data_IF_830668906051
#
_entry.id   IF_830668906051
#
_cell.length_a   1.000
_cell.length_b   1.000
_cell.length_c   1.000
_cell.angle_alpha   90.00
_cell.angle_beta   90.00
_cell.angle_gamma   90.00
#
_symmetry.space_group_name_H-M   'P 1'
#
loop_
_entity.id
_entity.type
_entity.pdbx_description
1 polymer ?
#
# COMPACT_ATOMS: atom_id res chain seq x y z
N UNK A 1 -19.85 17.64 16.54
CA UNK A 1 -18.86 17.90 17.26
C UNK A 1 -17.26 17.85 17.04
N UNK A 2 -16.74 16.27 16.82
CA UNK A 2 -15.20 16.11 16.44
C UNK A 2 -14.66 16.91 15.30
N UNK A 3 -15.82 17.12 13.79
CA UNK A 3 -15.21 17.55 13.09
C UNK A 3 -14.72 18.82 13.30
N UNK A 4 -15.55 19.54 14.21
CA UNK A 4 -15.32 21.20 14.26
C UNK A 4 -14.23 21.23 14.78
N UNK A 5 -13.90 20.69 15.68
CA UNK A 5 -12.31 20.49 16.58
C UNK A 5 -11.10 20.14 15.46
N UNK A 6 -11.80 19.15 14.82
CA UNK A 6 -10.30 18.75 13.57
C UNK A 6 -10.17 19.87 12.40
N UNK A 7 -11.39 20.79 12.25
CA UNK A 7 -11.09 21.75 11.35
C UNK A 7 -9.98 22.81 11.93
N UNK A 8 -11.16 22.86 13.28
CA UNK A 8 -10.27 24.15 14.50
C UNK A 8 -8.57 23.65 14.80
N UNK A 9 -7.91 22.66 14.63
CA UNK A 9 -6.73 21.94 14.89
C UNK A 9 -5.60 22.00 13.79
N UNK A 10 -6.36 22.39 12.65
CA UNK A 10 -5.52 22.61 11.73
C UNK A 10 -4.40 24.13 12.02
N UNK A 11 -4.62 25.00 12.70
CA UNK A 11 -3.92 26.33 13.03
C UNK A 11 -4.25 26.25 14.98
N UNK A 12 -5.17 25.70 15.84
CA UNK A 12 -5.20 25.61 16.82
C UNK A 12 -4.43 24.63 17.67
N UNK A 13 -3.57 24.52 18.44
CA UNK A 13 -3.05 23.68 18.95
C UNK A 13 -3.86 23.12 20.61
N UNK A 14 -4.46 24.16 20.89
CA UNK A 14 -5.63 23.04 22.02
C UNK A 14 -6.86 21.99 21.36
N UNK A 15 -7.25 22.70 20.36
CA UNK A 15 -8.37 21.90 19.40
C UNK A 15 -7.63 20.80 19.02
N UNK A 16 -6.35 20.30 18.62
CA UNK A 16 -5.21 19.59 18.05
C UNK A 16 -4.97 18.41 19.13
N UNK A 17 -4.72 19.38 20.78
CA UNK A 17 -4.58 18.13 21.99
C UNK A 17 -5.84 17.96 22.16
N UNK A 18 -7.25 18.37 22.49
CA UNK A 18 -8.65 17.86 22.52
C UNK A 18 -8.89 16.30 21.60
N UNK A 19 -8.54 16.71 20.36
CA UNK A 19 -8.97 15.62 19.17
C UNK A 19 -8.26 14.73 19.77
N UNK A 20 -6.41 14.72 20.15
CA UNK A 20 -5.73 13.53 20.71
C UNK A 20 -6.55 12.65 21.53
N UNK A 21 -6.74 13.72 22.76
CA UNK A 21 -7.32 12.95 23.73
C UNK A 21 -8.26 12.31 23.60
N UNK A 22 -9.36 12.46 22.12
CA UNK A 22 -10.67 12.10 22.25
C UNK A 22 -10.26 10.73 21.12
N UNK A 23 -9.41 10.49 21.10
CA UNK A 23 -8.87 9.44 19.93
C UNK A 23 -8.07 8.53 20.68
N UNK A 24 -7.10 9.18 21.53
CA UNK A 24 -6.28 8.28 22.73
C UNK A 24 -6.91 6.60 23.14
N UNK A 25 -8.17 6.54 23.36
CA UNK A 25 -8.79 5.14 23.35
C UNK A 25 -8.77 4.21 22.29
N UNK A 26 -8.79 5.00 21.58
CA UNK A 26 -8.85 3.83 19.72
C UNK A 26 -7.52 3.96 19.58
N UNK A 27 -6.34 4.89 19.98
CA UNK A 27 -5.01 4.64 19.39
C UNK A 27 -4.39 3.83 20.26
N UNK A 28 -4.81 3.71 21.41
CA UNK A 28 -4.07 2.70 22.94
C UNK A 28 -4.51 1.55 22.19
N UNK A 29 -5.61 1.15 21.48
CA UNK A 29 -6.08 -0.11 21.26
C UNK A 29 -5.33 -0.54 20.10
N UNK A 30 -5.17 0.19 19.29
CA UNK A 30 -4.33 -0.06 17.74
C UNK A 30 -3.21 -0.39 18.36
N UNK A 31 -2.17 0.09 19.29
CA UNK A 31 -0.90 0.16 19.30
C UNK A 31 -0.44 -0.84 20.29
N UNK A 32 -1.47 -1.38 21.47
CA UNK A 32 -1.49 -2.16 22.01
C UNK A 32 -1.11 -3.70 21.16
N UNK A 33 -2.28 -3.95 19.45
CA UNK A 33 -2.00 -4.82 18.36
C UNK A 33 -0.77 -4.58 17.43
N UNK A 34 -0.48 -3.52 17.40
CA UNK A 34 0.85 -3.73 16.80
C UNK A 34 2.15 -3.53 17.13
N UNK A 35 2.09 -2.81 18.71
CA UNK A 35 3.32 -3.35 19.92
C UNK A 35 3.67 -5.09 19.86
N UNK A 36 2.91 -5.91 19.21
CA UNK A 36 3.07 -6.99 19.40
C UNK A 36 3.85 -7.53 17.58
N UNK A 37 4.24 -6.56 17.23
CA UNK A 37 4.66 -7.27 15.66
C UNK A 37 5.78 -6.03 15.88
N UNK A 38 5.95 -4.61 16.38
CA UNK A 38 6.98 -3.56 16.32
C UNK A 38 8.01 -3.86 16.78
N UNK A 39 9.39 -3.76 16.17
CA UNK A 39 10.71 -3.94 17.28
C UNK A 39 10.74 -2.49 17.91
N UNK A 40 10.97 -3.05 19.43
CA UNK A 40 11.07 -1.73 20.47
C UNK A 40 9.40 -2.04 21.43
N UNK A 41 8.42 -3.13 20.89
CA UNK A 41 7.27 -3.33 21.67
C UNK A 41 6.47 -2.48 21.61
N UNK A 42 5.66 -2.04 22.66
CA UNK A 42 4.71 -1.00 23.09
C UNK A 42 5.01 -0.04 23.14
N UNK A 43 6.07 0.45 23.91
CA UNK A 43 6.84 1.67 23.83
C UNK A 43 7.02 2.80 22.58
N UNK A 44 7.93 1.88 22.21
CA UNK A 44 8.11 1.91 20.87
C UNK A 44 7.07 2.39 19.85
N UNK A 45 5.97 1.53 19.51
CA UNK A 45 4.58 1.76 18.96
C UNK A 45 3.91 3.14 19.86
N UNK A 46 4.37 2.97 20.88
CA UNK A 46 3.35 4.34 21.15
C UNK A 46 3.81 5.34 20.84
N UNK A 47 5.41 5.33 20.97
CA UNK A 47 5.67 6.86 20.62
C UNK A 47 5.54 7.50 19.09
N UNK A 48 5.52 6.27 18.35
CA UNK A 48 5.50 6.80 17.28
C UNK A 48 3.98 6.74 16.50
N UNK A 49 2.88 6.27 17.41
CA UNK A 49 1.46 6.71 17.21
C UNK A 49 1.64 7.68 17.44
N UNK A 50 2.23 8.87 18.91
CA UNK A 50 1.57 9.80 18.96
C UNK A 50 2.05 10.72 18.42
N UNK A 51 3.75 10.35 17.62
CA UNK A 51 3.87 11.70 16.50
C UNK A 51 3.29 11.56 15.21
N UNK A 52 2.94 10.38 14.90
CA UNK A 52 1.99 10.40 13.40
C UNK A 52 0.43 10.89 14.02
N UNK A 53 0.13 11.13 14.87
CA UNK A 53 -1.19 11.34 15.48
C UNK A 53 -1.31 13.07 15.28
N UNK A 54 -0.04 13.57 15.89
CA UNK A 54 0.20 15.18 15.65
C UNK A 54 0.00 15.30 14.48
N UNK A 55 0.80 15.06 13.41
CA UNK A 55 0.91 15.13 11.80
C UNK A 55 -0.40 15.17 11.31
N UNK A 56 -1.03 13.78 11.44
CA UNK A 56 -2.37 13.69 10.81
C UNK A 56 -3.33 14.26 11.46
N UNK A 57 -3.82 14.76 12.87
CA UNK A 57 -4.21 15.41 13.07
C UNK A 57 -4.33 16.89 12.14
N UNK A 58 -3.64 17.45 12.72
CA UNK A 58 -2.64 18.72 12.32
C UNK A 58 -3.36 18.87 10.43
N UNK A 59 -2.90 17.93 9.86
CA UNK A 59 -3.00 18.26 8.68
C UNK A 59 -4.48 17.21 7.89
N UNK A 60 -5.56 16.88 8.42
CA UNK A 60 -6.42 16.47 8.37
C UNK A 60 -7.39 16.97 7.17
N UNK A 61 -7.47 16.13 6.09
CA UNK A 61 -8.29 16.93 4.74
C UNK A 61 -9.35 16.78 5.25
N UNK A 62 -10.19 17.82 6.45
CA UNK A 62 -11.52 18.18 6.57
C UNK A 62 -12.24 18.73 5.63
N UNK A 63 -11.79 18.91 4.66
CA UNK A 63 -12.72 19.45 3.42
C UNK A 63 -13.60 18.69 2.61
N UNK A 64 -12.51 17.07 2.50
CA UNK A 64 -13.52 15.83 1.74
C UNK A 64 -13.79 14.87 2.67
N UNK A 65 -13.03 14.99 4.00
CA UNK A 65 -13.76 13.75 5.03
C UNK A 65 -14.38 14.68 6.21
N UNK A 66 -16.00 14.58 6.06
CA UNK A 66 -16.53 15.48 7.24
C UNK A 66 -17.32 13.77 7.97
N UNK A 67 -17.34 12.64 7.83
CA UNK A 67 -17.95 12.02 8.17
C UNK A 67 -16.62 10.82 8.89
N UNK A 68 -16.99 10.15 10.08
CA UNK A 68 -16.46 9.15 10.28
C UNK A 68 -15.07 9.60 10.81
N UNK A 69 -14.84 10.64 11.80
CA UNK A 69 -14.18 11.74 11.90
C UNK A 69 -12.62 10.49 12.71
N UNK A 70 -12.70 10.26 13.92
CA UNK A 70 -12.53 9.53 14.40
C UNK A 70 -11.89 7.79 13.82
N UNK A 71 -12.70 7.61 13.55
CA UNK A 71 -12.30 6.04 12.80
C UNK A 71 -11.28 6.30 11.74
N UNK A 72 -11.62 7.16 10.83
CA UNK A 72 -10.60 7.96 9.51
C UNK A 72 -9.01 8.34 10.33
N UNK A 73 -8.97 9.25 11.42
CA UNK A 73 -7.85 9.53 11.85
C UNK A 73 -7.37 8.27 12.18
N UNK A 74 -7.81 7.40 13.21
CA UNK A 74 -6.92 6.33 13.78
C UNK A 74 -6.08 5.49 12.52
N UNK A 75 -7.21 5.04 11.10
CA UNK A 75 -6.43 4.74 9.89
C UNK A 75 -5.29 5.47 9.72
N UNK A 76 -5.17 6.76 9.20
CA UNK A 76 -4.44 7.27 8.60
C UNK A 76 -3.81 7.43 9.80
N UNK A 77 -3.27 7.60 11.20
CA UNK A 77 -2.11 8.08 12.14
C UNK A 77 -1.59 6.36 11.74
N UNK A 78 -2.64 4.85 12.21
CA UNK A 78 -1.70 3.64 12.28
C UNK A 78 -1.05 3.39 10.67
N UNK A 79 -1.64 4.35 9.57
CA UNK A 79 -1.00 4.27 8.50
C UNK A 79 0.06 4.83 7.99
N UNK A 80 0.42 5.84 8.90
CA UNK A 80 1.78 7.10 8.43
C UNK A 80 3.13 6.27 9.32
N UNK A 81 2.22 5.51 10.93
CA UNK A 81 3.39 5.39 12.11
C UNK A 81 3.57 3.63 12.01
N UNK A 82 3.73 3.08 10.97
CA UNK A 82 3.15 1.61 11.24
C UNK A 82 3.74 0.80 9.36
N UNK A 83 2.77 1.55 8.41
CA UNK A 83 2.87 1.16 6.78
C UNK A 83 3.45 1.86 6.16
N UNK A 84 3.39 3.51 6.43
CA UNK A 84 4.14 3.98 5.40
C UNK A 84 5.69 3.63 5.49
N UNK A 85 6.71 3.30 6.19
CA UNK A 85 8.21 3.22 6.15
C UNK A 85 8.12 1.68 5.80
N UNK A 86 7.01 0.66 5.90
CA UNK A 86 7.31 -0.78 5.46
C UNK A 86 6.82 -0.60 3.69
N UNK A 87 6.42 0.86 3.02
CA UNK A 87 5.80 0.80 1.60
C UNK A 87 7.31 1.26 1.20
N UNK A 88 7.84 2.38 1.89
CA UNK A 88 8.56 2.85 1.82
C UNK A 88 10.07 2.49 0.88
N UNK A 89 10.59 1.18 1.96
CA UNK A 89 11.48 0.42 2.76
C UNK A 89 11.43 -0.32 1.35
N UNK A 90 10.70 -0.37 0.19
CA UNK A 90 10.90 -1.40 -1.00
C UNK A 90 11.33 -0.77 -1.98
N UNK A 91 12.24 0.15 -2.26
CA UNK A 91 12.73 0.52 -2.91
C UNK A 91 14.39 0.50 -2.50
N UNK A 92 15.07 -0.42 -3.19
CA UNK A 92 16.08 -0.77 -2.65
C UNK A 92 17.11 0.27 -3.17
N UNK A 93 17.72 1.14 -3.43
CA UNK A 93 18.83 1.81 -4.10
C UNK A 93 19.75 1.53 -3.55
N UNK A 94 20.46 0.48 -4.70
CA UNK A 94 21.40 0.34 -4.89
C UNK A 94 22.66 1.02 -5.84
N UNK A 95 24.09 1.30 -4.76
CA UNK A 95 25.15 2.40 -4.91
C UNK A 95 25.62 2.07 -6.36
N UNK A 96 25.57 2.15 -7.26
CA UNK A 96 25.82 2.04 -8.45
C UNK A 96 27.39 2.83 -8.82
N UNK A 97 28.10 2.27 -9.10
CA UNK A 97 29.60 3.18 -8.95
C UNK A 97 29.68 3.99 -10.54
N UNK A 98 30.58 5.05 -10.17
CA UNK A 98 30.54 6.07 -11.24
C UNK A 98 31.07 5.56 -12.16
N UNK A 99 31.55 4.18 -12.76
CA UNK A 99 31.70 4.21 -13.93
C UNK A 99 30.71 3.51 -15.18
N UNK A 100 29.22 3.34 -14.30
CA UNK A 100 28.05 3.10 -14.96
C UNK A 100 27.53 4.39 -15.62
N UNK A 101 27.96 5.47 -15.18
CA UNK A 101 27.00 6.75 -15.69
C UNK A 101 27.40 6.85 -16.76
N UNK A 102 28.57 6.21 -17.85
CA UNK A 102 28.82 6.79 -18.78
C UNK A 102 28.07 5.90 -19.74
N UNK A 103 27.39 4.78 -19.71
CA UNK A 103 26.45 4.02 -21.03
C UNK A 103 25.33 4.24 -20.64
N UNK A 104 24.64 5.42 -20.93
CA UNK A 104 23.47 6.42 -21.35
C UNK A 104 23.63 5.66 -22.98
N UNK A 105 23.80 4.49 -23.32
CA UNK A 105 23.18 3.96 -24.82
C UNK A 105 22.04 3.79 -24.27
N UNK A 106 21.27 4.20 -25.28
CA UNK A 106 19.62 3.58 -25.25
C UNK A 106 19.98 2.35 -26.19
N UNK A 107 20.25 1.34 -26.22
CA UNK A 107 19.97 -0.16 -26.96
C UNK A 107 18.39 -0.49 -26.51
N UNK A 108 17.67 -0.68 -27.63
CA UNK A 108 16.17 -0.87 -27.18
C UNK A 108 15.84 -2.73 -27.31
N UNK A 109 17.04 -3.09 -26.63
CA UNK A 109 17.04 -4.65 -25.86
C UNK A 109 15.55 -4.72 -24.78
N UNK A 110 14.59 -5.45 -25.36
CA UNK A 110 13.64 -5.73 -24.62
C UNK A 110 13.82 -5.86 -23.41
N UNK A 111 13.34 -5.22 -22.47
CA UNK A 111 13.01 -4.51 -20.72
C UNK A 111 12.93 -6.76 -20.37
N UNK A 112 13.95 -7.30 -19.67
CA UNK A 112 13.75 -8.52 -19.50
C UNK A 112 13.09 -8.55 -18.33
N UNK A 113 12.77 -7.41 -17.43
CA UNK A 113 11.95 -7.47 -16.56
C UNK A 113 10.71 -7.26 -16.94
N UNK A 114 10.26 -6.64 -18.10
CA UNK A 114 8.93 -6.73 -19.04
C UNK A 114 8.58 -7.75 -19.54
N UNK A 115 9.62 -8.39 -20.40
CA UNK A 115 9.39 -9.93 -20.85
C UNK A 115 8.49 -11.11 -19.43
N UNK A 116 9.50 -11.27 -18.13
CA UNK A 116 9.11 -11.78 -17.43
C UNK A 116 7.78 -11.44 -17.14
N UNK A 117 7.27 -10.42 -16.81
CA UNK A 117 6.30 -9.83 -16.18
C UNK A 117 5.37 -10.24 -17.14
N UNK A 118 5.33 -10.22 -18.19
CA UNK A 118 4.02 -10.87 -19.75
C UNK A 118 4.28 -12.31 -19.18
N UNK A 119 5.58 -13.17 -18.86
CA UNK A 119 4.97 -14.25 -18.60
C UNK A 119 3.77 -14.52 -17.45
N UNK A 120 3.85 -14.28 -16.29
CA UNK A 120 3.82 -13.80 -15.26
C UNK A 120 1.84 -13.75 -15.36
N UNK A 121 1.53 -12.87 -15.93
CA UNK A 121 0.16 -12.16 -16.81
C UNK A 121 -0.22 -13.51 -17.03
N UNK A 122 0.04 -13.78 -18.39
CA UNK A 122 -0.29 -15.30 -19.34
C UNK A 122 -0.76 -16.08 -18.36
N UNK A 123 0.58 -16.28 -17.52
CA UNK A 123 0.30 -18.03 -16.20
C UNK A 123 -0.82 -17.76 -15.72
N UNK A 124 -0.80 -16.65 -15.02
CA UNK A 124 -2.20 -16.06 -14.16
C UNK A 124 -3.61 -16.28 -14.99
N UNK A 125 -3.36 -16.04 -16.15
CA UNK A 125 -5.00 -15.66 -16.91
C UNK A 125 -4.93 -16.94 -17.49
N UNK A 126 -4.24 -18.39 -17.68
CA UNK A 126 -4.42 -19.69 -18.07
C UNK A 126 -5.01 -20.45 -16.61
N UNK A 127 -4.36 -20.11 -15.64
CA UNK A 127 -5.07 -19.52 -13.85
C UNK A 127 -5.98 -19.52 -13.57
N UNK A 128 -7.00 -18.60 -14.87
CA UNK A 128 -8.19 -18.37 -14.29
C UNK A 128 -8.50 -16.97 -13.75
N UNK A 129 -7.32 -15.99 -13.52
CA UNK A 129 -7.57 -14.74 -13.02
C UNK A 129 -8.33 -13.77 -13.92
N UNK A 130 -9.41 -13.25 -13.94
CA UNK A 130 -10.46 -12.58 -14.59
C UNK A 130 -9.48 -11.49 -15.87
N UNK A 131 -9.73 -11.28 -16.51
CA UNK A 131 -9.03 -10.32 -17.60
C UNK A 131 -9.20 -9.27 -17.32
N UNK A 132 -10.22 -8.50 -16.66
CA UNK A 132 -10.45 -7.51 -16.35
C UNK A 132 -9.51 -7.01 -15.48
N UNK A 133 -8.55 -7.79 -14.68
CA UNK A 133 -7.84 -7.75 -13.65
C UNK A 133 -6.24 -8.18 -14.18
N UNK A 134 -6.02 -8.31 -15.30
CA UNK A 134 -5.05 -8.86 -16.59
C UNK A 134 -4.76 -7.11 -17.08
N UNK A 135 -5.95 -6.75 -17.13
CA UNK A 135 -5.61 -5.78 -18.44
C UNK A 135 -5.33 -4.93 -17.65
N UNK A 136 -6.31 -4.12 -16.45
CA UNK A 136 -5.24 -3.64 -15.71
C UNK A 136 -4.02 -3.27 -15.19
N UNK A 137 -3.11 -4.96 -14.67
CA UNK A 137 -2.00 -4.48 -14.35
C UNK A 137 -1.37 -4.49 -15.65
N UNK A 138 -1.20 -4.56 -17.00
CA UNK A 138 -0.87 -4.03 -18.17
C UNK A 138 -0.61 -2.48 -18.43
N UNK A 139 -1.79 -2.50 -17.69
CA UNK A 139 -1.85 -0.33 -18.12
C UNK A 139 -1.17 0.06 -17.41
N UNK A 140 -1.48 -0.29 -16.22
CA UNK A 140 -0.30 0.06 -14.88
C UNK A 140 0.94 0.38 -15.24
N UNK A 141 1.20 -1.05 -15.77
CA UNK A 141 2.88 -1.62 -16.44
C UNK A 141 3.64 -0.91 -17.04
N UNK A 142 2.79 -0.67 -18.31
CA UNK A 142 3.13 0.69 -19.70
C UNK A 142 3.31 2.05 -18.84
N UNK A 143 2.84 2.58 -17.72
CA UNK A 143 3.40 3.49 -17.11
C UNK A 143 2.45 4.25 -16.72
N UNK A 144 1.01 3.89 -17.12
CA UNK A 144 -0.27 4.92 -16.86
C UNK A 144 -0.81 5.01 -15.46
N UNK A 145 -0.41 6.23 -15.21
CA UNK A 145 -1.29 6.23 -12.95
C UNK A 145 -2.68 5.64 -13.06
N UNK A 146 -2.85 5.55 -11.47
CA UNK A 146 -3.79 4.87 -11.29
C UNK A 146 -5.17 6.39 -11.14
N UNK A 147 -4.52 7.37 -11.39
CA UNK A 147 -5.53 8.86 -11.42
C UNK A 147 -5.85 8.83 -13.02
N UNK A 148 -4.83 8.60 -13.88
CA UNK A 148 -5.51 8.68 -15.24
C UNK A 148 -5.93 7.98 -15.83
N UNK A 149 -5.93 5.98 -15.56
CA UNK A 149 -6.94 5.09 -15.54
C UNK A 149 -8.53 5.50 -14.58
N UNK A 150 -8.32 6.27 -14.05
CA UNK A 150 -9.55 6.77 -12.73
C UNK A 150 -10.86 7.30 -13.97
N UNK A 151 -9.76 8.60 -14.68
CA UNK A 151 -10.39 9.49 -15.24
C UNK A 151 -11.09 9.21 -16.48
N UNK A 152 -10.36 8.32 -17.26
CA UNK A 152 -10.91 7.51 -18.26
C UNK A 152 -12.01 6.38 -18.05
N UNK A 153 -12.02 6.49 -17.13
CA UNK A 153 -12.98 4.83 -16.39
C UNK A 153 -14.09 5.53 -16.41
N UNK A 154 -13.89 6.73 -15.76
CA UNK A 154 -15.41 7.45 -15.10
C UNK A 154 -15.47 6.92 -13.85
N UNK A 155 -14.17 6.32 -12.87
CA UNK A 155 -14.58 5.80 -11.49
C UNK A 155 -12.84 6.65 -10.75
N UNK A 156 -13.89 6.49 -9.43
CA UNK A 156 -12.60 7.24 -8.46
C UNK A 156 -11.31 6.65 -8.35
N UNK A 157 -10.32 7.22 -8.22
CA UNK A 157 -8.92 6.87 -7.74
C UNK A 157 -9.62 5.99 -6.58
N UNK A 158 -9.89 5.82 -5.56
CA UNK A 158 -9.59 5.21 -4.57
C UNK A 158 -10.59 3.11 -5.04
N UNK A 159 -11.48 3.51 -5.92
CA UNK A 159 -11.55 2.71 -6.79
C UNK A 159 -10.67 1.46 -7.78
N UNK A 160 -10.22 1.98 -8.37
CA UNK A 160 -8.88 1.61 -9.51
C UNK A 160 -8.10 1.44 -8.38
N UNK A 161 -7.56 1.68 -7.27
CA UNK A 161 -6.58 1.25 -6.14
C UNK A 161 -7.20 -0.02 -5.53
N UNK A 162 -8.50 -0.18 -5.70
CA UNK A 162 -9.08 -1.53 -4.37
C UNK A 162 -8.63 -2.46 -5.87
N UNK A 163 -9.58 -2.23 -7.09
CA UNK A 163 -9.43 -3.40 -8.18
C UNK A 163 -7.97 -3.60 -8.44
N UNK A 164 -6.77 -2.79 -8.40
CA UNK A 164 -5.74 -3.04 -8.46
C UNK A 164 -5.16 -3.62 -7.13
N UNK A 165 -5.52 -3.50 -6.15
CA UNK A 165 -4.93 -4.95 -5.26
C UNK A 165 -5.63 -5.91 -5.41
N UNK A 166 -6.84 -5.99 -5.87
CA UNK A 166 -8.09 -7.23 -5.82
C UNK A 166 -7.00 -8.77 -7.16
N UNK A 167 -6.39 -7.45 -7.84
CA UNK A 167 -5.85 -8.09 -9.13
C UNK A 167 -4.29 -8.32 -8.53
N UNK A 168 -3.80 -7.67 -8.30
CA UNK A 168 -2.50 -8.05 -7.38
C UNK A 168 -2.55 -9.20 -6.92
N UNK A 169 -3.61 -9.64 -5.58
CA UNK A 169 -4.00 -10.87 -4.84
C UNK A 169 -4.47 -12.42 -5.41
N UNK A 170 -5.00 -11.33 -6.46
CA UNK A 170 -5.57 -12.83 -7.62
C UNK A 170 -4.09 -13.65 -8.28
N UNK A 171 -3.31 -12.68 -8.94
CA UNK A 171 -2.09 -13.19 -9.03
C UNK A 171 -1.33 -14.09 -8.29
N UNK A 172 -1.32 -13.56 -7.18
CA UNK A 172 -0.82 -13.97 -6.39
C UNK A 172 -1.15 -15.60 -5.61
N UNK A 173 -2.67 -15.08 -5.95
CA UNK A 173 -3.32 -17.02 -5.08
C UNK A 173 -2.71 -17.76 -6.08
N UNK A 174 -3.76 -17.42 -7.84
CA UNK A 174 -3.01 -18.58 -9.06
C UNK A 174 -1.79 -18.90 -8.74
N UNK A 175 -0.77 -18.39 -8.57
CA UNK A 175 1.03 -18.28 -8.35
C UNK A 175 1.02 -19.44 -7.01
N UNK A 176 0.49 -19.45 -5.90
CA UNK A 176 0.52 -19.99 -5.21
C UNK A 176 0.00 -21.46 -5.14
N UNK A 177 -1.25 -21.47 -6.16
CA UNK A 177 -1.70 -22.76 -6.47
C UNK A 177 -1.29 -23.34 -7.02
N UNK A 178 -0.52 -22.83 -8.48
CA UNK A 178 0.64 -23.93 -9.36
C UNK A 178 1.82 -24.15 -8.39
N UNK A 179 2.38 -23.67 -7.18
CA UNK A 179 3.65 -24.13 -6.82
C UNK A 179 3.36 -25.67 -5.75
N UNK A 180 1.43 -25.58 -5.33
CA UNK A 180 1.44 -26.67 -4.82
C UNK A 180 1.13 -27.73 -5.70
N UNK A 181 0.27 -27.68 -6.79
CA UNK A 181 0.00 -28.52 -7.70
C UNK A 181 1.28 -29.35 -8.10
N UNK A 182 2.57 -28.64 -8.15
CA UNK A 182 3.73 -29.29 -8.93
C UNK A 182 4.53 -30.05 -7.84
N UNK A 183 4.07 -30.14 -7.00
CA UNK A 183 4.77 -30.60 -5.29
C UNK A 183 3.67 -32.25 -5.53
N UNK A 184 2.85 -32.54 -6.06
CA UNK A 184 1.69 -33.49 -5.90
C UNK A 184 2.26 -34.60 -6.94
N UNK A 185 2.51 -34.06 -7.60
CA UNK A 185 2.92 -34.85 -9.05
C UNK A 185 4.29 -35.55 -9.15
N UNK A 186 5.05 -35.20 -8.32
CA UNK A 186 6.39 -35.73 -7.56
C UNK A 186 6.88 -37.08 -7.16
N UNK A 187 5.38 -37.40 -6.39
CA UNK A 187 5.83 -38.91 -5.82
C UNK A 187 5.14 -40.15 -5.96
N UNK A 188 5.18 -40.47 -7.35
CA UNK A 188 4.81 -41.77 -7.83
C UNK A 188 5.70 -41.74 -9.37
N UNK A 189 6.47 -42.46 -8.75
CA UNK A 189 7.30 -43.55 -9.66
C UNK A 189 8.51 -43.57 -9.06
N UNK A 190 8.79 -44.98 -7.91
CA UNK A 190 9.97 -45.68 -8.19
C UNK A 190 9.41 -46.67 -7.16
N UNK A 191 9.17 -48.16 -7.90
CA UNK A 191 9.43 -49.16 -7.07
C UNK A 191 9.70 -50.27 -8.33
#
# INVERSE_FOLDING_TARGET
MLWQLVRHAEHDELAARIVLHRVMPSVLAMVRRRGRVVPGGMTAAMNEAIGAAWMVIRQFPHHRRHHKIAANLVRDIEYHAFVREFRLKKVEETQVGNDMMSRVVHDPQIDPLAERLNEVLCDALESGVATEHIVLLERLASGETTDQLAEEVGLSTRTIRNRRRNAIDAVRLSMQWDATETQTVGHHKHR
#
